data_IF_095002524543
#
_entry.id   IF_095002524543
#
_cell.length_a   1.000
_cell.length_b   1.000
_cell.length_c   1.000
_cell.angle_alpha   90.00
_cell.angle_beta   90.00
_cell.angle_gamma   90.00
#
_symmetry.space_group_name_H-M   'P 1'
#
loop_
_entity.id
_entity.type
_entity.pdbx_description
1 polymer ?
#
# COMPACT_ATOMS: atom_id res chain seq x y z
N UNK A 1 -23.60 -2.49 -24.65
CA UNK A 1 -22.87 -2.64 -23.38
C UNK A 1 -21.51 -2.30 -23.32
N UNK A 2 -20.95 -2.04 -22.10
CA UNK A 2 -19.94 -0.81 -21.82
C UNK A 2 -18.83 -2.51 -20.93
N UNK A 3 -17.69 -2.33 -21.59
CA UNK A 3 -16.38 -3.05 -20.73
C UNK A 3 -15.90 -2.40 -20.64
N UNK A 4 -15.00 -2.91 -18.91
CA UNK A 4 -14.40 -2.13 -17.89
C UNK A 4 -12.81 -2.90 -18.18
N UNK A 5 -11.31 -2.27 -18.60
CA UNK A 5 -10.28 -2.75 -18.73
C UNK A 5 -8.92 -1.74 -17.68
N UNK A 6 -8.16 -2.26 -16.82
CA UNK A 6 -7.34 -1.72 -16.14
C UNK A 6 -6.21 -1.63 -17.26
N UNK A 7 -5.94 -0.07 -17.46
CA UNK A 7 -4.93 0.16 -18.33
C UNK A 7 -3.31 0.21 -17.65
N UNK A 8 -2.81 -0.97 -18.47
CA UNK A 8 -1.46 -0.92 -18.26
C UNK A 8 -0.42 0.57 -18.07
N UNK A 9 -0.05 0.89 -16.82
CA UNK A 9 0.84 2.35 -16.86
C UNK A 9 1.98 2.03 -17.31
N UNK A 10 2.51 2.39 -18.30
CA UNK A 10 4.21 2.46 -18.69
C UNK A 10 5.34 2.42 -17.73
N UNK A 11 4.50 3.52 -16.87
CA UNK A 11 5.24 4.16 -15.89
C UNK A 11 5.53 3.59 -14.56
N UNK A 12 4.90 2.46 -13.91
CA UNK A 12 5.32 2.15 -12.82
C UNK A 12 4.71 0.44 -12.94
N UNK A 13 5.73 -0.66 -13.40
CA UNK A 13 5.69 -1.74 -13.77
C UNK A 13 4.90 -3.09 -13.02
N UNK A 14 4.65 -2.56 -11.93
CA UNK A 14 4.17 -3.40 -10.42
C UNK A 14 2.59 -3.08 -9.55
N UNK A 15 1.88 -1.95 -10.30
CA UNK A 15 0.82 -1.54 -9.61
C UNK A 15 -0.09 -2.86 -10.05
N UNK A 16 -0.34 -2.85 -11.52
CA UNK A 16 -1.14 -3.36 -12.03
C UNK A 16 -1.13 -4.81 -11.81
N UNK A 17 -0.51 -5.58 -11.08
CA UNK A 17 -0.17 -7.10 -10.60
C UNK A 17 -0.90 -7.20 -9.59
N UNK A 18 -0.88 -6.18 -8.20
CA UNK A 18 -2.01 -6.54 -6.80
C UNK A 18 -3.81 -6.20 -7.12
N UNK A 19 -4.08 -5.47 -8.46
CA UNK A 19 -5.64 -5.04 -8.48
C UNK A 19 -5.93 -5.66 -10.31
N UNK A 20 -7.20 -5.92 -10.42
CA UNK A 20 -7.46 -6.44 -11.20
C UNK A 20 -9.33 -5.86 -11.33
N UNK A 21 -9.90 -5.59 -12.41
CA UNK A 21 -10.78 -5.30 -12.88
C UNK A 21 -12.13 -6.24 -13.47
N UNK A 22 -13.18 -6.47 -12.41
CA UNK A 22 -14.43 -7.40 -13.71
C UNK A 22 -14.54 -6.83 -14.74
N UNK A 23 -14.59 -7.42 -16.05
CA UNK A 23 -14.95 -6.50 -16.69
C UNK A 23 -16.44 -6.05 -17.62
N UNK A 24 -17.41 -6.66 -16.95
CA UNK A 24 -18.37 -6.75 -17.07
C UNK A 24 -19.54 -5.70 -16.19
N UNK A 25 -18.57 -5.49 -14.71
CA UNK A 25 -19.12 -5.18 -13.67
C UNK A 25 -18.64 -3.74 -13.04
N UNK A 26 -17.00 -3.76 -13.39
CA UNK A 26 -16.29 -2.53 -12.78
C UNK A 26 -15.69 -2.93 -11.79
N UNK A 27 -16.09 -4.15 -10.94
CA UNK A 27 -15.42 -4.35 -9.81
C UNK A 27 -14.05 -4.14 -10.04
N UNK A 28 -13.44 -4.04 -9.11
CA UNK A 28 -11.82 -3.31 -8.64
C UNK A 28 -11.83 -4.62 -7.20
N UNK A 29 -10.77 -5.74 -7.73
CA UNK A 29 -10.37 -6.84 -7.30
C UNK A 29 -9.19 -6.74 -6.47
N UNK A 30 -8.71 -7.49 -5.57
CA UNK A 30 -7.34 -7.73 -4.98
C UNK A 30 -6.90 -8.78 -5.60
N UNK A 31 -5.82 -8.98 -6.07
CA UNK A 31 -5.52 -10.73 -7.38
C UNK A 31 -4.04 -11.04 -6.44
N UNK A 32 -3.08 -9.95 -5.67
CA UNK A 32 -1.94 -10.43 -4.63
C UNK A 32 -1.89 -9.90 -3.50
N UNK A 33 -1.43 -10.88 -2.37
CA UNK A 33 -0.90 -10.41 -1.17
C UNK A 33 0.47 -10.07 -1.01
N UNK A 34 1.93 -9.74 0.02
CA UNK A 34 0.59 -8.17 0.49
C UNK A 34 0.68 -7.44 -0.29
N UNK A 35 -0.43 -6.49 -0.12
CA UNK A 35 -0.42 -5.14 -0.92
C UNK A 35 0.50 -3.90 -0.38
N UNK A 36 1.18 -3.63 -0.95
CA UNK A 36 2.20 -2.09 -0.88
C UNK A 36 1.68 -0.99 -0.70
N UNK A 37 1.72 -0.84 0.95
CA UNK A 37 1.36 0.21 2.11
C UNK A 37 1.59 1.36 0.80
N UNK A 38 0.87 2.58 1.23
CA UNK A 38 0.78 3.50 0.55
C UNK A 38 -0.51 3.46 -0.59
N UNK A 39 -0.10 4.81 -1.41
CA UNK A 39 -1.24 5.52 -2.42
C UNK A 39 -0.94 4.86 -3.73
N UNK A 40 -2.11 4.20 -4.49
CA UNK A 40 -1.72 3.22 -5.66
C UNK A 40 -2.80 4.06 -6.45
N UNK A 41 -2.70 4.12 -7.54
CA UNK A 41 -2.97 5.25 -9.12
C UNK A 41 -3.71 3.92 -9.77
N UNK A 42 -4.81 3.52 -10.39
CA UNK A 42 -5.35 2.63 -11.12
C UNK A 42 -5.88 3.66 -12.47
N UNK A 43 -6.10 3.31 -13.95
CA UNK A 43 -5.87 3.57 -14.69
C UNK A 43 -6.88 3.22 -15.12
N UNK A 44 -8.53 2.92 -15.53
CA UNK A 44 -9.39 2.22 -15.68
C UNK A 44 -10.44 2.80 -16.69
N UNK A 45 -10.09 2.31 -17.94
CA UNK A 45 -11.40 2.40 -19.22
C UNK A 45 -12.31 1.62 -19.48
N UNK A 46 -12.80 2.52 -19.41
CA UNK A 46 -14.26 1.85 -19.75
C UNK A 46 -14.63 2.06 -21.64
N UNK A 47 -15.10 1.19 -22.19
CA UNK A 47 -15.27 0.92 -23.59
C UNK A 47 -16.63 0.60 -24.10
N UNK A 48 -17.90 0.96 -24.75
CA UNK A 48 -18.75 0.57 -25.46
C UNK A 48 -18.44 -0.59 -26.40
N UNK A 49 -19.64 -1.36 -26.81
CA UNK A 49 -19.20 -2.46 -27.69
C UNK A 49 -20.25 -2.51 -28.61
N UNK A 50 -20.09 -1.40 -29.53
CA UNK A 50 -20.97 -0.92 -31.36
C UNK A 50 -21.11 -2.13 -31.99
N UNK A 51 -22.15 -2.19 -32.60
CA UNK A 51 -21.80 -3.29 -33.67
C UNK A 51 -20.77 -2.96 -34.99
N UNK A 52 -20.81 -1.92 -35.04
CA UNK A 52 -19.62 -1.10 -35.96
C UNK A 52 -18.30 -0.79 -35.09
N UNK A 53 -17.17 -1.56 -34.91
CA UNK A 53 -15.96 -0.73 -34.23
C UNK A 53 -15.57 0.25 -34.55
N UNK A 54 -15.91 0.83 -35.52
CA UNK A 54 -15.61 2.09 -35.80
C UNK A 54 -16.03 3.45 -35.51
N UNK A 55 -17.47 2.81 -34.63
CA UNK A 55 -17.85 4.04 -33.66
C UNK A 55 -17.54 3.77 -31.81
N UNK A 56 -16.74 2.69 -31.88
CA UNK A 56 -16.23 2.44 -30.45
C UNK A 56 -15.98 3.59 -30.11
N UNK A 57 -15.85 3.80 -28.89
CA UNK A 57 -16.38 4.74 -27.55
C UNK A 57 -15.42 4.54 -26.27
N UNK A 58 -14.88 5.23 -25.95
CA UNK A 58 -13.46 4.99 -24.15
C UNK A 58 -13.58 6.18 -23.75
N UNK A 59 -13.59 5.89 -22.60
CA UNK A 59 -13.95 6.65 -20.84
C UNK A 59 -12.80 6.33 -19.80
N UNK A 60 -11.89 6.96 -19.94
CA UNK A 60 -10.76 6.98 -19.11
C UNK A 60 -10.77 7.34 -17.41
N UNK A 61 -11.24 6.43 -16.51
CA UNK A 61 -10.92 6.95 -15.11
C UNK A 61 -9.96 6.67 -14.10
N UNK A 62 -9.60 7.39 -13.07
CA UNK A 62 -8.26 7.69 -12.33
C UNK A 62 -9.06 7.37 -10.79
N UNK A 63 -8.74 6.22 -10.47
CA UNK A 63 -9.09 5.39 -9.01
C UNK A 63 -7.72 5.81 -7.99
N UNK A 64 -7.77 6.13 -7.40
CA UNK A 64 -6.66 6.10 -6.19
C UNK A 64 -6.97 5.35 -4.76
N UNK A 65 -6.68 3.80 -5.11
CA UNK A 65 -6.62 2.90 -3.89
C UNK A 65 -4.98 3.55 -2.96
N UNK A 66 -5.93 3.46 -1.71
CA UNK A 66 -4.88 4.10 -0.34
C UNK A 66 -4.80 2.85 0.47
N UNK A 67 -3.85 2.16 0.67
CA UNK A 67 -3.67 0.51 1.42
C UNK A 67 -3.21 1.58 2.67
N UNK A 68 -4.02 0.83 3.63
CA UNK A 68 -3.27 1.51 5.05
C UNK A 68 -2.56 0.13 5.36
N UNK A 69 -1.61 0.53 6.95
CA UNK A 69 -1.15 -0.22 6.70
C UNK A 69 -2.47 -0.60 8.19
N UNK A 70 -2.35 -1.72 8.11
CA UNK A 70 -3.64 -2.79 9.14
C UNK A 70 -2.92 -2.58 10.16
N UNK A 71 -3.49 -2.13 11.69
CA UNK A 71 -3.12 -2.02 12.51
C UNK A 71 -2.61 -2.84 13.52
N UNK A 72 -2.77 -3.93 13.47
CA UNK A 72 -1.52 -5.10 13.79
C UNK A 72 -0.34 -5.09 13.30
N UNK A 73 0.25 -3.57 14.11
CA UNK A 73 1.37 -3.49 14.77
C UNK A 73 1.83 -4.79 15.83
N UNK A 74 1.44 -6.21 15.49
CA UNK A 74 1.71 -6.97 16.78
C UNK A 74 2.73 -7.83 16.28
N UNK A 75 2.88 -7.13 15.46
CA UNK A 75 4.40 -8.05 14.36
C UNK A 75 6.01 -7.26 14.04
N UNK A 76 5.48 -5.40 14.69
CA UNK A 76 6.93 -5.08 14.63
C UNK A 76 7.29 -5.01 16.26
N UNK A 77 8.70 -6.21 16.12
CA UNK A 77 9.06 -6.30 17.18
C UNK A 77 10.06 -4.91 17.32
N UNK A 78 9.53 -4.34 18.70
CA UNK A 78 10.35 -3.13 19.09
C UNK A 78 11.50 -3.00 18.98
N UNK A 79 11.95 -1.92 18.32
CA UNK A 79 13.55 -1.80 18.03
C UNK A 79 14.45 -1.01 18.77
N UNK A 80 15.58 -1.35 19.47
CA UNK A 80 16.14 -0.68 20.48
C UNK A 80 17.39 0.46 19.53
N UNK A 81 16.41 1.86 19.70
CA UNK A 81 17.57 2.72 19.20
C UNK A 81 18.78 2.96 19.52
N UNK A 82 20.02 2.41 18.64
CA UNK A 82 21.28 2.41 19.16
C UNK A 82 22.14 1.26 20.22
N UNK A 83 21.05 0.18 20.13
CA UNK A 83 21.74 -0.79 20.86
C UNK A 83 23.37 -1.40 20.12
N UNK A 84 24.36 -1.94 21.34
CA UNK A 84 24.17 -1.92 22.85
C UNK A 84 23.97 -0.76 23.57
N UNK A 85 23.29 -0.64 24.62
CA UNK A 85 23.65 0.06 25.80
C UNK A 85 24.59 -0.40 26.70
N UNK A 86 25.30 0.78 26.93
CA UNK A 86 26.24 0.62 28.13
C UNK A 86 26.26 1.47 29.34
N UNK A 87 26.12 1.66 30.65
CA UNK A 87 25.65 2.49 31.52
C UNK A 87 26.34 2.27 32.82
N UNK A 88 27.25 3.08 33.37
CA UNK A 88 27.79 3.15 34.67
C UNK A 88 27.56 4.38 35.48
N UNK A 89 27.21 3.76 36.66
CA UNK A 89 27.04 4.23 38.13
C UNK A 89 27.86 3.96 39.31
N UNK A 90 28.28 4.93 39.87
CA UNK A 90 28.85 5.43 41.14
C UNK A 90 28.55 4.59 42.51
N UNK A 91 29.98 4.34 43.25
CA UNK A 91 29.05 3.15 44.03
C UNK A 91 28.64 4.43 45.41
N UNK A 92 27.72 5.60 45.43
CA UNK A 92 27.50 5.88 46.65
C UNK A 92 25.96 6.42 46.32
N UNK A 93 25.41 6.13 45.05
CA UNK A 93 24.16 7.21 44.49
C UNK A 93 23.22 6.61 45.23
N UNK A 94 22.37 7.61 45.41
CA UNK A 94 20.67 7.51 46.36
C UNK A 94 19.75 6.97 45.53
N UNK A 95 19.09 6.22 46.43
CA UNK A 95 17.92 5.73 46.22
C UNK A 95 17.44 6.52 45.02
N UNK A 96 16.82 6.21 43.76
CA UNK A 96 16.19 6.60 43.10
C UNK A 96 17.08 7.51 41.95
N UNK A 97 18.23 7.35 41.68
CA UNK A 97 19.14 7.61 40.90
C UNK A 97 18.77 7.20 39.53
N UNK A 98 18.50 7.41 38.57
CA UNK A 98 18.24 7.58 36.83
C UNK A 98 19.78 7.19 36.27
N UNK A 99 19.90 6.18 35.76
CA UNK A 99 20.97 5.74 35.23
C UNK A 99 21.06 5.60 33.74
N UNK A 100 20.48 5.30 33.04
CA UNK A 100 20.05 5.84 31.58
C UNK A 100 18.56 5.46 31.14
N UNK A 101 18.31 5.78 30.09
CA UNK A 101 17.20 6.21 29.02
C UNK A 101 17.01 5.49 27.94
N UNK A 102 16.49 4.04 27.61
CA UNK A 102 16.55 3.37 26.23
C UNK A 102 15.12 3.60 25.50
N UNK A 103 15.29 3.98 24.64
CA UNK A 103 14.69 4.01 23.67
C UNK A 103 13.80 2.75 22.61
N UNK A 104 13.01 2.97 21.98
CA UNK A 104 11.98 2.01 21.25
C UNK A 104 11.81 2.44 20.15
#
# INVERSE_FOLDING_TARGET
MVLYELQRSNITGSYSQHFTVEAQTGQVLVTMVPLPIGKQTLFIEASDQPVNPSERRFSLAVVTVKVLESGTQKHSVPDFISAPYEFWVGSDVGIGTSIGQIRV
#
